data_IF_594313795338
#
_entry.id   IF_594313795338
#
_cell.length_a   1.000
_cell.length_b   1.000
_cell.length_c   1.000
_cell.angle_alpha   90.00
_cell.angle_beta   90.00
_cell.angle_gamma   90.00
#
_symmetry.space_group_name_H-M   'P 1'
#
loop_
_entity.id
_entity.type
_entity.pdbx_description
1 polymer ?
#
# COMPACT_ATOMS: atom_id res chain seq x y z
N UNK A 1 -18.84 16.29 -0.35
CA UNK A 1 -18.91 15.17 -0.10
C UNK A 1 -18.58 15.48 1.80
N UNK A 2 -19.35 15.08 2.64
CA UNK A 2 -18.71 15.79 4.36
C UNK A 2 -17.87 14.23 3.71
N UNK A 3 -16.32 14.51 3.99
CA UNK A 3 -15.40 14.05 4.46
C UNK A 3 -15.48 13.32 5.44
N UNK A 4 -14.98 12.00 5.87
CA UNK A 4 -15.33 11.37 6.96
C UNK A 4 -14.35 11.75 7.77
N UNK A 5 -14.91 11.73 9.33
CA UNK A 5 -14.19 12.80 9.95
C UNK A 5 -12.79 11.90 10.92
N UNK A 6 -11.60 11.81 10.09
CA UNK A 6 -10.88 10.51 10.60
C UNK A 6 -10.17 10.39 11.62
N UNK A 7 -11.01 9.79 12.47
CA UNK A 7 -10.44 9.31 13.89
C UNK A 7 -9.01 8.39 13.60
N UNK A 8 -9.19 7.58 12.21
CA UNK A 8 -7.91 6.36 12.58
C UNK A 8 -7.22 6.48 10.68
N UNK A 9 -6.06 6.27 10.65
CA UNK A 9 -5.73 5.91 9.11
C UNK A 9 -5.23 4.50 9.69
N UNK A 10 -5.81 3.78 8.39
CA UNK A 10 -5.62 2.05 8.18
C UNK A 10 -4.75 1.59 6.82
N UNK A 11 -3.63 1.52 7.09
CA UNK A 11 -2.70 0.82 6.36
C UNK A 11 -2.58 -0.74 6.16
N UNK A 12 -3.18 -0.80 5.11
CA UNK A 12 -3.53 -2.29 4.24
C UNK A 12 -2.79 -3.35 3.19
N UNK A 13 -2.89 -4.07 2.37
CA UNK A 13 -2.56 -4.41 1.77
C UNK A 13 -3.76 -4.96 0.69
N UNK A 14 -4.06 -4.37 -0.18
CA UNK A 14 -5.12 -4.84 -1.14
C UNK A 14 -4.60 -6.15 -2.09
N UNK A 15 -5.38 -7.46 -2.42
CA UNK A 15 -5.03 -8.45 -3.31
C UNK A 15 -6.16 -8.53 -4.19
N UNK A 16 -5.94 -8.32 -5.39
CA UNK A 16 -6.43 -8.71 -6.82
C UNK A 16 -6.12 -9.91 -7.62
N UNK A 17 -6.74 -10.80 -7.39
CA UNK A 17 -6.94 -12.02 -8.19
C UNK A 17 -6.54 -12.20 -9.79
N UNK A 18 -5.86 -12.89 -9.87
CA UNK A 18 -5.18 -12.73 -11.75
C UNK A 18 -5.53 -14.20 -11.81
N UNK A 19 -5.57 -14.53 -12.86
CA UNK A 19 -6.16 -16.15 -13.94
C UNK A 19 -4.81 -16.44 -14.22
N UNK A 20 -4.10 -15.66 -14.98
CA UNK A 20 -3.04 -15.24 -16.43
C UNK A 20 -1.61 -14.79 -15.30
N UNK A 21 -0.74 -14.86 -15.57
CA UNK A 21 1.05 -14.30 -14.91
C UNK A 21 1.27 -12.75 -16.17
N UNK A 22 0.09 -12.21 -16.70
CA UNK A 22 0.18 -11.22 -17.86
C UNK A 22 -0.55 -9.85 -17.01
N UNK A 23 0.17 -8.74 -17.56
CA UNK A 23 0.17 -7.80 -16.70
C UNK A 23 0.51 -6.79 -15.48
N UNK A 24 1.35 -5.89 -15.49
CA UNK A 24 1.85 -5.41 -14.15
C UNK A 24 1.76 -5.65 -13.12
N UNK A 25 2.86 -5.86 -12.33
CA UNK A 25 2.66 -6.40 -10.85
C UNK A 25 2.30 -7.80 -10.24
N UNK A 26 1.50 -8.46 -11.60
CA UNK A 26 1.27 -9.81 -11.38
C UNK A 26 2.32 -10.96 -10.43
N UNK A 27 2.07 -11.36 -9.67
CA UNK A 27 2.74 -12.75 -9.05
C UNK A 27 2.78 -14.05 -8.21
N UNK A 28 2.74 -14.76 -7.99
CA UNK A 28 2.62 -15.55 -6.89
C UNK A 28 3.07 -14.92 -5.21
N UNK A 29 2.00 -14.45 -4.67
CA UNK A 29 2.33 -14.30 -3.42
C UNK A 29 0.90 -14.18 -2.54
N UNK A 30 1.10 -13.89 -0.98
CA UNK A 30 -0.39 -13.92 -0.74
C UNK A 30 -1.38 -13.00 -0.99
N UNK A 31 -2.09 -13.90 -1.31
CA UNK A 31 -3.56 -13.32 -1.57
C UNK A 31 -4.83 -13.15 -1.59
N UNK A 32 -4.86 -11.25 -0.08
CA UNK A 32 -5.59 -11.49 1.12
C UNK A 32 -7.33 -11.52 0.72
N UNK A 33 -7.47 -11.30 -0.59
CA UNK A 33 -8.71 -12.03 -1.41
C UNK A 33 -9.51 -13.46 -1.49
N UNK A 34 -7.91 -14.16 -1.51
CA UNK A 34 -8.03 -15.77 -1.50
C UNK A 34 -7.80 -16.93 -0.23
N UNK A 35 -7.37 -15.39 0.77
CA UNK A 35 -6.73 -15.88 2.13
C UNK A 35 -5.14 -17.09 1.61
N UNK A 36 -5.13 -17.40 0.70
CA UNK A 36 -3.78 -17.76 0.41
C UNK A 36 -3.09 -17.94 -0.57
N UNK A 37 -1.83 -18.16 -1.16
CA UNK A 37 -0.81 -17.89 -1.85
C UNK A 37 -1.54 -18.37 -3.59
N UNK A 38 -1.42 -17.15 -4.08
CA UNK A 38 -1.87 -17.07 -5.67
C UNK A 38 -1.61 -16.31 -6.33
N UNK A 39 -1.64 -15.90 -7.44
CA UNK A 39 -1.16 -15.27 -8.83
C UNK A 39 -1.89 -14.02 -8.28
N UNK A 40 -1.23 -12.79 -7.85
CA UNK A 40 -2.46 -11.81 -8.06
C UNK A 40 -2.05 -10.53 -7.68
N UNK A 41 -2.47 -8.78 -8.31
CA UNK A 41 -1.59 -8.12 -7.59
C UNK A 41 -2.00 -7.22 -6.27
N UNK A 42 -0.56 -6.64 -5.68
CA UNK A 42 -0.90 -6.17 -4.64
C UNK A 42 -0.74 -4.79 -4.38
N UNK A 43 -1.55 -4.36 -4.10
CA UNK A 43 -1.44 -2.62 -3.96
C UNK A 43 -1.46 -2.02 -2.19
N UNK A 44 -0.79 -1.36 -1.96
CA UNK A 44 -0.90 -0.86 -0.31
C UNK A 44 -1.75 0.70 -0.55
N UNK A 45 -2.57 0.47 0.33
CA UNK A 45 -3.77 1.10 0.46
C UNK A 45 -3.57 1.97 1.66
N UNK A 46 -4.29 3.35 1.71
CA UNK A 46 -4.37 4.04 2.69
C UNK A 46 -5.87 4.50 2.92
N UNK A 47 -6.58 3.91 4.50
CA UNK A 47 -8.47 4.39 4.30
C UNK A 47 -8.18 5.19 4.93
N UNK A 48 -9.12 6.25 5.06
CA UNK A 48 -9.88 6.93 6.41
C UNK A 48 -10.73 6.17 6.99
N UNK A 49 -10.83 6.54 8.33
CA UNK A 49 -11.41 5.36 9.03
C UNK A 49 -12.49 6.13 10.27
N UNK A 50 -13.35 5.90 10.83
CA UNK A 50 -13.97 6.51 12.14
C UNK A 50 -15.01 5.17 12.53
N UNK A 51 -15.37 5.59 13.41
CA UNK A 51 -17.13 4.64 13.80
C UNK A 51 -17.90 4.49 12.96
N UNK A 52 -18.18 4.65 11.73
CA UNK A 52 -19.32 5.09 11.01
C UNK A 52 -18.80 4.63 9.86
N UNK A 53 -18.02 4.80 9.06
CA UNK A 53 -17.81 5.23 7.85
C UNK A 53 -16.22 4.54 7.39
N UNK A 54 -15.43 3.94 6.33
CA UNK A 54 -14.06 4.02 5.88
C UNK A 54 -14.33 4.47 4.95
N UNK A 55 -13.09 5.09 4.14
CA UNK A 55 -13.02 5.92 2.46
C UNK A 55 -11.56 5.49 2.51
N UNK A 56 -10.68 4.76 1.39
CA UNK A 56 -10.01 4.63 0.53
C UNK A 56 -9.30 6.04 0.01
N UNK A 57 -8.16 6.47 0.59
CA UNK A 57 -8.10 8.07 0.28
C UNK A 57 -6.75 7.87 -0.97
N UNK A 58 -5.63 6.92 -0.66
CA UNK A 58 -4.72 6.67 -1.48
C UNK A 58 -4.42 5.31 -1.88
N UNK A 59 -3.46 4.68 -3.02
CA UNK A 59 -2.81 3.48 -3.32
C UNK A 59 -2.03 3.54 -3.89
N UNK A 60 -0.88 2.52 -3.52
CA UNK A 60 0.12 2.49 -4.34
C UNK A 60 0.30 1.10 -5.04
N UNK A 61 0.50 0.68 -6.41
CA UNK A 61 0.79 -0.67 -6.72
C UNK A 61 2.33 -1.14 -6.33
N UNK A 62 2.44 -2.46 -5.80
CA UNK A 62 3.45 -2.88 -4.98
C UNK A 62 4.08 -3.65 -6.75
N UNK A 63 5.64 -3.22 -6.79
CA UNK A 63 5.88 -4.28 -7.87
C UNK A 63 6.70 -5.46 -7.47
N UNK A 64 6.52 -6.32 -7.71
CA UNK A 64 7.65 -7.87 -7.29
C UNK A 64 8.93 -7.70 -7.91
N UNK A 65 10.20 -8.38 -7.04
CA UNK A 65 11.11 -7.94 -7.75
C UNK A 65 11.12 -8.58 -9.17
N UNK A 66 10.50 -9.66 -9.47
CA UNK A 66 10.37 -10.20 -10.67
C UNK A 66 10.17 -9.35 -11.61
N UNK A 67 9.83 -8.17 -11.80
CA UNK A 67 9.45 -7.34 -12.44
C UNK A 67 10.57 -6.22 -12.89
N UNK A 68 11.50 -6.08 -12.09
CA UNK A 68 13.04 -5.71 -12.46
C UNK A 68 13.98 -5.33 -13.69
N UNK A 69 14.31 -6.85 -13.94
CA UNK A 69 14.66 -6.87 -14.92
C UNK A 69 14.25 -6.90 -16.48
N UNK A 70 12.50 -7.15 -16.02
CA UNK A 70 12.28 -7.07 -18.43
C UNK A 70 11.48 -5.69 -18.46
N UNK A 71 12.27 -4.92 -18.93
CA UNK A 71 12.47 -3.20 -19.15
C UNK A 71 10.97 -3.44 -20.62
N UNK A 72 11.48 -4.61 -21.33
CA UNK A 72 9.87 -4.83 -22.47
C UNK A 72 8.71 -5.14 -22.07
N UNK A 73 8.94 -6.13 -20.82
CA UNK A 73 7.58 -6.38 -20.43
C UNK A 73 7.15 -5.61 -19.17
N UNK A 74 7.55 -4.55 -18.86
CA UNK A 74 7.34 -3.58 -17.55
C UNK A 74 6.21 -2.51 -18.93
N UNK A 75 7.43 -2.27 -19.70
CA UNK A 75 6.50 -0.92 -21.21
C UNK A 75 5.23 -1.80 -21.05
N UNK A 76 5.59 -2.87 -21.74
CA UNK A 76 3.90 -3.68 -22.70
C UNK A 76 3.24 -3.94 -21.72
N UNK A 77 3.29 -4.15 -20.23
CA UNK A 77 2.25 -4.40 -19.23
C UNK A 77 1.92 -3.11 -18.24
N UNK A 78 2.20 -2.01 -18.59
CA UNK A 78 2.19 -0.67 -18.03
C UNK A 78 3.02 -0.48 -16.61
N UNK A 79 4.14 -0.45 -16.24
CA UNK A 79 4.93 -0.40 -15.02
C UNK A 79 5.10 0.98 -15.87
N UNK A 80 5.80 1.83 -15.07
CA UNK A 80 6.22 3.09 -15.79
C UNK A 80 7.82 2.53 -15.41
N UNK A 81 9.10 3.30 -15.80
CA UNK A 81 10.24 2.70 -16.25
C UNK A 81 10.93 3.42 -14.44
N UNK A 82 9.99 4.71 -13.99
CA UNK A 82 10.11 5.36 -12.65
C UNK A 82 10.34 4.06 -11.54
N UNK A 83 9.24 3.43 -11.28
CA UNK A 83 8.71 2.78 -10.31
C UNK A 83 9.68 1.52 -10.64
N UNK A 84 10.65 1.87 -9.65
CA UNK A 84 11.88 0.53 -9.11
C UNK A 84 11.49 0.04 -7.80
N UNK A 85 11.93 -1.51 -7.60
CA UNK A 85 11.43 -2.21 -6.41
C UNK A 85 11.34 -1.50 -5.15
N UNK A 86 9.88 -1.56 -4.53
CA UNK A 86 9.50 -0.52 -3.28
C UNK A 86 9.14 -1.56 -2.42
N UNK A 87 9.76 -1.74 -1.12
CA UNK A 87 9.23 -2.39 -0.49
C UNK A 87 7.72 -2.24 0.15
N UNK A 88 6.91 -2.54 0.88
CA UNK A 88 5.46 -2.31 0.92
C UNK A 88 5.51 -1.18 2.06
N UNK A 89 6.25 -1.69 2.97
CA UNK A 89 6.59 -0.28 4.42
C UNK A 89 6.97 0.88 3.89
N UNK A 90 7.71 0.77 2.55
CA UNK A 90 8.34 2.19 2.32
C UNK A 90 6.87 2.84 1.37
N UNK A 91 6.48 2.05 0.60
CA UNK A 91 4.79 2.63 -0.27
C UNK A 91 4.29 3.34 1.02
N UNK A 92 3.79 2.46 2.16
CA UNK A 92 3.41 2.78 3.14
C UNK A 92 3.37 4.47 3.70
N UNK A 93 4.76 4.62 4.27
CA UNK A 93 5.20 5.94 4.20
C UNK A 93 5.13 7.10 3.14
N UNK A 94 5.10 6.57 2.14
CA UNK A 94 5.06 7.80 0.89
C UNK A 94 3.45 7.95 0.87
N UNK A 95 2.62 7.30 1.34
CA UNK A 95 1.36 7.24 1.57
C UNK A 95 0.93 8.15 2.44
N UNK A 96 1.56 8.29 3.59
CA UNK A 96 1.49 9.00 4.73
C UNK A 96 2.05 9.68 4.23
N UNK A 97 3.15 10.32 3.35
CA UNK A 97 3.65 11.62 3.26
C UNK A 97 3.19 12.61 2.35
N UNK A 98 2.29 11.93 1.32
CA UNK A 98 1.19 12.12 0.56
C UNK A 98 0.00 12.94 0.88
N UNK A 99 -0.39 11.80 2.07
CA UNK A 99 -1.84 12.53 2.81
C UNK A 99 -2.07 13.25 3.54
N UNK A 100 -0.39 13.38 4.36
CA UNK A 100 0.15 14.59 5.03
C UNK A 100 0.02 16.45 4.31
N UNK A 101 0.87 15.95 3.13
CA UNK A 101 1.15 17.35 2.10
C UNK A 101 -0.78 17.62 1.73
N UNK A 102 -1.17 16.86 1.67
CA UNK A 102 -3.02 17.66 1.38
C UNK A 102 -3.61 17.77 2.79
N UNK A 103 -2.79 18.01 3.83
CA UNK A 103 -3.50 18.83 5.19
C UNK A 103 -3.92 17.57 6.05
N UNK A 104 -4.36 16.47 5.50
CA UNK A 104 -4.50 15.45 6.30
C UNK A 104 -3.80 14.76 8.19
N UNK A 105 -4.67 15.17 9.11
CA UNK A 105 -3.56 14.41 10.22
C UNK A 105 -4.40 13.32 10.63
N UNK A 106 -4.17 12.31 10.91
CA UNK A 106 -4.77 10.96 11.67
C UNK A 106 -4.56 11.46 13.45
N UNK A 107 -5.55 11.15 13.74
CA UNK A 107 -4.98 10.74 15.81
C UNK A 107 -4.33 9.63 16.01
N UNK A 108 -4.27 8.59 15.17
CA UNK A 108 -3.51 7.03 15.07
C UNK A 108 -3.81 6.47 13.92
N UNK A 109 -2.78 5.89 13.59
CA UNK A 109 -2.30 5.47 12.51
C UNK A 109 -2.52 3.47 13.10
N UNK A 110 -2.80 2.68 12.14
CA UNK A 110 -3.35 1.51 12.32
C UNK A 110 -2.65 0.82 11.00
N UNK A 111 -2.15 -0.44 11.05
CA UNK A 111 -1.70 -1.20 9.93
C UNK A 111 -1.68 -2.76 10.35
N UNK A 112 -1.75 -3.22 9.17
CA UNK A 112 -1.91 -4.83 8.94
C UNK A 112 -0.24 -5.71 9.83
N UNK A 113 -1.06 -6.65 10.11
CA UNK A 113 0.23 -6.76 11.07
C UNK A 113 1.47 -7.49 10.19
N UNK A 114 1.24 -7.83 9.10
CA UNK A 114 2.18 -7.68 8.58
C UNK A 114 3.53 -6.44 8.05
N UNK A 115 2.88 -5.18 8.71
CA UNK A 115 3.54 -4.21 8.82
C UNK A 115 4.87 -4.04 10.10
N UNK A 116 4.21 -4.60 10.95
CA UNK A 116 4.47 -4.65 12.55
C UNK A 116 6.11 -5.62 12.63
N UNK A 117 6.30 -7.01 11.87
CA UNK A 117 7.08 -7.76 11.33
C UNK A 117 8.41 -7.07 10.94
N UNK A 118 8.59 -5.70 10.52
CA UNK A 118 9.37 -5.21 10.29
C UNK A 118 9.84 -3.39 11.40
N UNK A 119 10.50 -4.36 11.79
CA UNK A 119 10.80 -3.42 13.41
C UNK A 119 11.13 -1.46 13.01
N UNK A 120 11.78 -1.36 11.76
CA UNK A 120 11.74 0.26 11.33
C UNK A 120 10.21 0.62 11.30
N UNK A 121 9.18 -0.16 10.81
CA UNK A 121 7.86 0.54 10.48
C UNK A 121 7.14 1.09 11.65
N UNK A 122 7.02 0.50 12.76
CA UNK A 122 6.61 1.19 13.93
C UNK A 122 7.25 2.25 14.28
N UNK A 123 8.88 2.11 14.28
CA UNK A 123 9.32 3.09 15.33
C UNK A 123 9.29 4.75 14.38
N UNK A 124 9.56 4.44 12.55
CA UNK A 124 9.16 5.67 11.58
C UNK A 124 7.86 6.10 12.07
N UNK A 125 6.79 5.31 12.04
CA UNK A 125 5.16 5.85 12.43
C UNK A 125 5.05 6.91 13.75
N UNK A 126 5.72 6.35 14.99
CA UNK A 126 5.77 7.07 15.97
C UNK A 126 6.77 8.26 15.92
N UNK A 127 7.83 8.31 15.38
CA UNK A 127 8.39 9.75 15.01
C UNK A 127 7.59 10.88 13.91
N UNK A 128 6.64 10.36 13.28
CA UNK A 128 5.34 10.92 12.57
C UNK A 128 4.45 11.34 13.05
N UNK A 129 3.86 10.72 14.05
CA UNK A 129 2.67 10.89 15.15
C UNK A 129 3.40 12.45 15.87
N UNK A 130 4.46 12.19 16.36
CA UNK A 130 4.95 13.38 17.67
C UNK A 130 5.32 14.46 17.19
N UNK A 131 5.64 14.59 15.90
CA UNK A 131 6.73 15.75 15.42
C UNK A 131 5.43 16.51 14.61
N UNK A 132 4.09 16.26 14.65
CA UNK A 132 3.21 17.51 13.61
C UNK A 132 2.36 17.87 14.73
#
# INVERSE_FOLDING_TARGET
MPVVDPEVWVIDDVSFPRREDVGGGVARQWCGALGRQSNCRVAVSLHTASDTASAPISWQLFVPQQWQDDAARRSRDGIPEEVGRREKWRLALDLIDEAVSWGLAPQVIVADAGYGQNGRFPLIVDTLIIGS
#
